data_IF_000974268615
#
_entry.id   IF_000974268615
#
_cell.length_a   1.000
_cell.length_b   1.000
_cell.length_c   1.000
_cell.angle_alpha   90.00
_cell.angle_beta   90.00
_cell.angle_gamma   90.00
#
_symmetry.space_group_name_H-M   'P 1'
#
loop_
_entity.id
_entity.type
_entity.pdbx_description
1 polymer ?
#
# COMPACT_ATOMS: atom_id res chain seq x y z
N UNK A 1 -3.79 -16.47 -26.79
CA UNK A 1 -2.16 -16.42 -27.72
C UNK A 1 -2.03 -16.47 -29.28
N UNK A 2 -3.30 -16.34 -29.86
CA UNK A 2 -3.58 -16.13 -31.47
C UNK A 2 -2.92 -15.06 -32.04
N UNK A 3 -3.91 -13.83 -31.31
CA UNK A 3 -3.55 -12.31 -31.36
C UNK A 3 -2.38 -12.10 -31.80
N UNK A 4 -1.25 -13.07 -30.99
CA UNK A 4 0.62 -12.39 -30.73
C UNK A 4 1.42 -13.26 -31.47
N UNK A 5 0.91 -13.76 -32.12
CA UNK A 5 0.92 -15.03 -33.24
C UNK A 5 1.52 -14.03 -34.80
N UNK A 6 1.11 -12.99 -34.92
CA UNK A 6 1.73 -12.23 -35.94
C UNK A 6 2.91 -11.11 -35.55
N UNK A 7 3.07 -11.42 -34.83
CA UNK A 7 4.68 -10.31 -34.78
C UNK A 7 5.59 -11.79 -33.66
N UNK A 8 5.28 -13.12 -33.53
CA UNK A 8 6.47 -13.85 -33.43
C UNK A 8 6.10 -14.58 -32.26
N UNK A 9 5.57 -13.88 -31.38
CA UNK A 9 5.19 -13.85 -29.94
C UNK A 9 4.31 -15.63 -29.81
N UNK A 10 4.87 -16.66 -29.38
CA UNK A 10 4.30 -17.64 -29.18
C UNK A 10 5.42 -18.86 -28.39
N UNK A 11 4.88 -19.90 -28.17
CA UNK A 11 5.27 -21.13 -27.48
C UNK A 11 5.95 -21.65 -28.89
N UNK A 12 7.17 -21.97 -28.53
CA UNK A 12 8.56 -22.29 -29.31
C UNK A 12 8.78 -21.67 -30.90
N UNK A 13 8.72 -19.94 -30.61
CA UNK A 13 8.52 -19.00 -31.78
C UNK A 13 9.75 -17.77 -31.39
N UNK A 14 10.40 -17.94 -32.41
CA UNK A 14 11.45 -16.28 -32.24
C UNK A 14 10.96 -15.14 -32.36
N UNK A 15 10.84 -14.37 -31.98
CA UNK A 15 10.86 -13.13 -32.32
C UNK A 15 11.84 -12.19 -33.26
N UNK A 16 11.69 -12.04 -34.45
CA UNK A 16 12.92 -11.19 -35.52
C UNK A 16 12.65 -9.71 -34.64
N UNK A 17 13.17 -9.50 -34.37
CA UNK A 17 13.34 -7.79 -34.04
C UNK A 17 14.16 -7.24 -34.90
N UNK A 18 14.79 -8.13 -35.47
CA UNK A 18 15.73 -7.03 -36.45
C UNK A 18 15.23 -6.37 -37.84
N UNK A 19 13.74 -6.82 -37.91
CA UNK A 19 13.04 -6.08 -38.63
C UNK A 19 12.35 -4.62 -38.27
N UNK A 20 12.95 -3.48 -39.19
CA UNK A 20 12.59 -1.86 -38.24
C UNK A 20 11.50 -1.81 -38.27
N UNK A 21 10.33 -2.74 -39.02
CA UNK A 21 9.14 -3.00 -39.25
C UNK A 21 8.38 -3.31 -37.59
N UNK A 22 8.71 -4.28 -37.60
CA UNK A 22 8.87 -5.34 -36.52
C UNK A 22 9.32 -4.75 -35.03
N UNK A 23 10.05 -4.04 -34.72
CA UNK A 23 10.54 -3.28 -33.90
C UNK A 23 9.88 -2.08 -33.65
N UNK A 24 9.28 -1.63 -34.59
CA UNK A 24 8.45 -0.28 -34.06
C UNK A 24 7.19 -0.57 -34.08
N UNK A 25 6.41 -1.58 -34.36
CA UNK A 25 5.32 -2.40 -33.68
C UNK A 25 5.45 -3.04 -32.27
N UNK A 26 6.43 -3.62 -31.68
CA UNK A 26 6.54 -3.41 -30.57
C UNK A 26 6.53 -3.08 -29.49
N UNK A 27 7.47 -1.54 -30.10
CA UNK A 27 7.79 -0.26 -29.23
C UNK A 27 6.70 0.35 -29.03
N UNK A 28 5.75 0.75 -30.24
CA UNK A 28 4.74 1.30 -29.83
C UNK A 28 3.47 0.48 -29.52
N UNK A 29 3.41 -0.85 -29.29
CA UNK A 29 2.39 -1.72 -28.25
C UNK A 29 3.04 -1.34 -26.66
N UNK A 30 4.02 -1.14 -26.64
CA UNK A 30 4.48 -1.08 -24.96
C UNK A 30 4.63 0.54 -24.88
N UNK A 31 4.32 1.33 -25.63
CA UNK A 31 4.18 2.97 -25.41
C UNK A 31 2.66 2.87 -25.10
N UNK A 32 1.66 2.48 -25.78
CA UNK A 32 0.37 2.15 -25.79
C UNK A 32 0.25 0.98 -24.09
N UNK A 33 1.05 0.30 -23.95
CA UNK A 33 0.66 -0.79 -22.44
C UNK A 33 1.00 0.69 -21.15
N UNK A 34 2.10 1.36 -21.62
CA UNK A 34 2.69 2.06 -20.80
C UNK A 34 1.41 3.41 -20.23
N UNK A 35 0.65 3.86 -21.47
CA UNK A 35 -0.14 4.79 -21.88
C UNK A 35 -1.23 4.49 -20.70
N UNK A 36 -1.64 2.98 -21.15
CA UNK A 36 -3.16 2.38 -19.97
C UNK A 36 -2.40 2.37 -19.12
N UNK A 37 -1.40 1.79 -18.57
CA UNK A 37 -0.77 1.77 -16.91
C UNK A 37 -1.25 3.51 -16.39
N UNK A 38 -0.41 4.62 -17.03
CA UNK A 38 -0.55 5.53 -16.75
C UNK A 38 -2.49 6.19 -16.28
N UNK A 39 -3.22 5.68 -17.06
CA UNK A 39 -4.68 5.80 -16.79
C UNK A 39 -4.79 4.90 -15.80
N UNK A 40 -4.66 3.48 -15.43
CA UNK A 40 -4.96 2.67 -14.55
C UNK A 40 -4.30 3.39 -13.05
N UNK A 41 -3.08 4.08 -13.02
CA UNK A 41 -2.91 4.72 -11.67
C UNK A 41 -3.65 5.67 -11.19
N UNK A 42 -4.59 5.99 -12.21
CA UNK A 42 -5.05 7.52 -11.68
C UNK A 42 -6.47 6.79 -10.78
N UNK A 43 -7.10 4.99 -11.13
CA UNK A 43 -7.77 4.96 -10.57
C UNK A 43 -7.35 4.26 -9.30
N UNK A 44 -5.99 4.15 -9.25
CA UNK A 44 -4.96 3.45 -7.73
C UNK A 44 -5.68 4.70 -7.10
N UNK A 45 -5.51 5.98 -7.70
CA UNK A 45 -4.73 7.41 -6.60
C UNK A 45 -6.56 7.32 -6.29
N UNK A 46 -7.56 7.16 -7.10
CA UNK A 46 -8.86 7.38 -6.81
C UNK A 46 -9.36 6.58 -5.94
N UNK A 47 -8.57 5.35 -5.53
CA UNK A 47 -9.13 3.97 -4.66
C UNK A 47 -9.90 3.43 -5.22
N UNK A 48 -9.96 3.53 -5.97
CA UNK A 48 -11.03 2.36 -7.40
C UNK A 48 -10.61 1.26 -7.72
N UNK A 49 -9.43 1.49 -7.91
CA UNK A 49 -8.29 -0.04 -7.59
C UNK A 49 -7.39 -0.30 -6.71
N UNK A 50 -7.09 -1.52 -6.34
CA UNK A 50 -6.36 -1.60 -5.14
C UNK A 50 -5.52 -2.81 -5.37
N UNK A 51 -4.09 -3.00 -4.56
CA UNK A 51 -3.28 -4.02 -4.54
C UNK A 51 -3.63 -5.24 -4.72
N UNK A 52 -5.24 -5.36 -4.32
CA UNK A 52 -5.52 -6.71 -3.83
C UNK A 52 -6.59 -6.96 -4.80
N UNK A 53 -6.71 -6.10 -6.05
CA UNK A 53 -7.64 -6.15 -7.52
C UNK A 53 -6.34 -6.89 -8.56
N UNK A 54 -5.15 -6.59 -7.95
CA UNK A 54 -4.31 -6.98 -9.14
C UNK A 54 -3.20 -8.18 -8.94
N UNK A 55 -3.49 -8.63 -7.62
CA UNK A 55 -2.90 -9.29 -7.64
C UNK A 55 -3.70 -10.85 -7.39
N UNK A 56 -3.51 -11.81 -7.92
CA UNK A 56 -4.39 -12.99 -7.25
C UNK A 56 -3.80 -14.31 -8.31
N UNK A 57 -5.04 -15.56 -8.50
CA UNK A 57 -5.01 -16.88 -9.38
C UNK A 57 -5.27 -16.00 -11.13
N UNK A 58 -5.00 -17.25 -11.76
CA UNK A 58 -5.23 -16.81 -12.95
C UNK A 58 -6.52 -16.27 -13.23
N UNK A 59 -7.13 -17.69 -12.19
CA UNK A 59 -9.01 -17.46 -12.32
C UNK A 59 -9.40 -16.10 -11.99
N UNK A 60 -8.95 -15.77 -10.68
CA UNK A 60 -9.31 -14.07 -10.06
C UNK A 60 -9.10 -13.29 -10.95
N UNK A 61 -7.88 -13.13 -11.58
CA UNK A 61 -7.38 -12.45 -12.45
C UNK A 61 -8.13 -11.94 -14.26
N UNK A 62 -8.95 -13.09 -14.65
CA UNK A 62 -9.34 -12.93 -15.62
C UNK A 62 -8.50 -13.15 -16.83
N UNK A 63 -7.55 -12.90 -16.86
CA UNK A 63 -6.08 -12.94 -18.14
C UNK A 63 -6.61 -11.29 -18.31
N UNK A 64 -6.77 -10.29 -16.89
CA UNK A 64 -6.17 -9.33 -17.23
C UNK A 64 -4.86 -8.68 -17.09
N UNK A 65 -4.42 -8.81 -18.58
CA UNK A 65 -2.76 -8.35 -18.60
C UNK A 65 -2.44 -6.83 -18.19
N UNK A 66 -3.37 -5.89 -18.40
CA UNK A 66 -3.27 -5.00 -17.26
C UNK A 66 -2.72 -4.77 -15.80
N UNK A 67 -3.64 -5.48 -15.27
CA UNK A 67 -3.54 -5.65 -14.10
C UNK A 67 -2.48 -6.22 -13.93
N UNK A 68 -1.89 -7.53 -14.32
CA UNK A 68 -1.10 -8.64 -14.38
C UNK A 68 0.31 -7.51 -14.22
N UNK A 69 0.54 -6.54 -15.21
CA UNK A 69 1.45 -5.58 -15.70
C UNK A 69 1.68 -4.08 -14.28
N UNK A 70 0.23 -4.33 -13.93
CA UNK A 70 0.51 -3.09 -12.63
C UNK A 70 1.04 -3.57 -11.65
N UNK A 71 0.60 -4.77 -11.11
CA UNK A 71 1.10 -5.72 -10.19
C UNK A 71 2.77 -5.92 -10.54
N UNK A 72 3.28 -6.16 -11.36
CA UNK A 72 4.71 -6.50 -11.62
C UNK A 72 5.36 -5.17 -11.16
N UNK A 73 4.84 -3.94 -11.88
CA UNK A 73 5.50 -2.62 -12.07
C UNK A 73 5.25 -2.02 -10.76
N UNK A 74 4.20 -2.09 -10.11
CA UNK A 74 4.12 -1.97 -8.58
C UNK A 74 4.92 -2.58 -7.55
N UNK A 75 5.02 -3.69 -7.74
CA UNK A 75 5.42 -4.60 -6.39
C UNK A 75 5.23 -6.12 -6.93
N UNK A 76 6.90 -6.13 -7.77
CA UNK A 76 6.02 -8.00 -7.91
C UNK A 76 6.34 -8.86 -6.59
N UNK A 77 5.41 -10.16 -6.93
CA UNK A 77 5.24 -11.03 -5.49
C UNK A 77 4.09 -10.89 -4.66
N UNK A 78 3.25 -9.61 -4.77
CA UNK A 78 2.31 -9.15 -4.07
C UNK A 78 1.11 -10.15 -3.58
N UNK A 79 0.86 -10.27 -2.43
CA UNK A 79 -0.39 -11.12 -1.94
C UNK A 79 -1.87 -10.46 -2.81
N UNK A 80 -2.75 -11.76 -2.74
CA UNK A 80 -4.15 -11.56 -2.83
C UNK A 80 -4.91 -11.02 -1.67
N UNK A 81 -6.19 -10.22 -2.08
CA UNK A 81 -6.35 -9.57 -0.98
C UNK A 81 -7.08 -10.31 0.24
N UNK A 82 -7.08 -11.77 0.00
CA UNK A 82 -7.81 -12.52 0.98
C UNK A 82 -6.53 -12.95 2.05
N UNK A 83 -4.92 -12.80 1.69
CA UNK A 83 -4.03 -13.09 1.87
C UNK A 83 -3.46 -11.96 2.50
N UNK A 84 -2.93 -10.98 2.45
CA UNK A 84 -3.03 -9.49 2.48
C UNK A 84 -3.37 -8.37 1.78
N UNK A 85 -4.08 -7.15 2.80
CA UNK A 85 -4.04 -5.82 2.52
C UNK A 85 -3.12 -4.64 2.91
N UNK A 86 -2.70 -3.81 1.65
CA UNK A 86 -1.88 -2.78 2.02
C UNK A 86 -2.65 -0.73 2.18
N UNK A 87 -3.22 -0.49 2.81
CA UNK A 87 -3.96 0.48 3.29
C UNK A 87 -2.41 1.64 3.24
N UNK A 88 -2.70 2.57 2.55
CA UNK A 88 -1.04 3.75 2.25
C UNK A 88 -1.36 4.76 2.69
N UNK A 89 -1.06 5.01 3.75
CA UNK A 89 -1.29 6.54 4.18
C UNK A 89 0.13 7.72 3.46
N UNK A 90 -0.52 7.82 2.11
CA UNK A 90 0.30 8.57 1.67
C UNK A 90 -0.11 10.63 2.04
N UNK A 91 -1.34 10.43 2.61
CA UNK A 91 -1.92 12.31 2.85
C UNK A 91 -2.49 11.97 4.06
N UNK A 92 -2.51 12.95 4.26
CA UNK A 92 -3.96 13.04 6.10
C UNK A 92 -5.13 13.46 4.74
N UNK A 93 -6.19 13.48 6.09
CA UNK A 93 -7.62 13.28 5.85
C UNK A 93 -7.69 14.71 4.91
N UNK A 94 -7.11 16.24 5.43
CA UNK A 94 -6.87 16.85 4.69
C UNK A 94 -6.83 16.73 3.01
N UNK A 95 -6.27 16.06 2.51
CA UNK A 95 -5.43 15.71 1.53
C UNK A 95 -4.15 16.42 1.15
N UNK A 96 -3.18 16.62 2.26
CA UNK A 96 -2.23 17.35 2.04
C UNK A 96 -1.31 16.00 2.28
N UNK A 97 0.34 15.90 1.81
CA UNK A 97 1.11 15.53 1.66
C UNK A 97 2.10 15.03 3.19
N UNK A 98 1.96 13.71 3.66
CA UNK A 98 2.68 13.49 5.10
C UNK A 98 4.27 13.98 4.85
N UNK A 99 4.06 14.61 6.34
CA UNK A 99 5.69 15.43 6.46
C UNK A 99 5.71 15.38 8.29
N UNK A 100 7.10 14.98 8.73
CA UNK A 100 6.95 15.00 10.00
C UNK A 100 7.62 16.71 10.65
N UNK A 101 7.42 17.37 9.68
CA UNK A 101 6.90 18.61 10.27
C UNK A 101 5.71 19.23 10.76
N UNK A 102 5.19 18.09 10.61
CA UNK A 102 3.64 17.91 11.31
C UNK A 102 3.27 16.73 12.06
N UNK A 103 2.42 16.99 13.21
CA UNK A 103 2.01 15.67 13.91
C UNK A 103 0.59 15.10 13.47
N UNK A 104 0.77 13.63 13.31
CA UNK A 104 -0.55 13.42 13.30
C UNK A 104 -0.80 12.35 14.44
N UNK A 105 -2.70 11.88 13.93
CA UNK A 105 -3.16 10.73 14.74
C UNK A 105 -3.66 9.79 14.09
N UNK A 106 -3.85 8.80 14.17
CA UNK A 106 -4.40 7.71 13.35
C UNK A 106 -4.96 7.17 14.78
N UNK A 107 -5.85 7.15 14.82
CA UNK A 107 -7.30 6.50 16.26
C UNK A 107 -8.32 5.64 15.25
N UNK A 108 -8.11 4.12 16.55
CA UNK A 108 -9.13 3.42 16.27
C UNK A 108 -9.99 3.60 17.46
N UNK A 109 -11.58 3.90 16.84
CA UNK A 109 -12.48 4.00 17.87
C UNK A 109 -12.97 2.31 18.65
N UNK A 110 -13.87 2.26 19.89
CA UNK A 110 -13.81 0.99 20.64
C UNK A 110 -14.30 0.06 19.08
N UNK A 111 -13.88 -1.29 19.39
CA UNK A 111 -13.96 -2.03 18.29
C UNK A 111 -13.60 -2.24 16.86
N UNK A 112 -12.90 -1.37 16.60
CA UNK A 112 -12.58 -0.64 15.31
C UNK A 112 -11.09 -0.95 14.49
N UNK A 113 -10.68 -2.05 15.71
CA UNK A 113 -9.42 -2.60 15.17
C UNK A 113 -9.24 -2.94 13.87
N UNK A 114 -8.11 -3.36 12.98
CA UNK A 114 -8.35 -3.85 11.77
C UNK A 114 -8.69 -5.30 12.19
N UNK A 115 -9.82 -5.62 11.33
CA UNK A 115 -10.52 -6.97 11.43
C UNK A 115 -9.29 -8.20 10.54
N UNK A 116 -8.78 -8.79 11.69
CA UNK A 116 -7.84 -9.43 11.14
C UNK A 116 -7.70 -10.90 11.94
N UNK A 117 -7.55 -12.15 11.17
CA UNK A 117 -6.90 -13.56 11.94
C UNK A 117 -6.18 -13.79 12.37
N UNK A 118 -4.98 -13.23 11.96
CA UNK A 118 -3.59 -13.19 12.05
C UNK A 118 -3.20 -12.26 12.42
N UNK A 119 -2.47 -11.07 12.48
CA UNK A 119 -2.44 -9.56 12.99
C UNK A 119 -2.13 -8.64 11.46
N UNK A 120 -1.70 -7.39 12.17
CA UNK A 120 -2.00 -5.92 11.65
C UNK A 120 -0.64 -4.89 12.06
N UNK A 121 -0.62 -4.44 11.38
CA UNK A 121 0.70 -3.69 11.23
C UNK A 121 0.83 -2.17 10.76
N UNK A 122 1.10 -1.23 11.60
CA UNK A 122 0.90 0.09 10.41
C UNK A 122 2.54 0.43 11.01
N UNK A 123 3.60 0.31 9.99
CA UNK A 123 4.58 0.95 9.21
C UNK A 123 5.26 1.84 9.13
N UNK A 124 6.51 2.57 9.27
CA UNK A 124 7.06 3.50 8.94
C UNK A 124 7.83 3.83 8.10
N UNK A 125 8.01 4.59 6.60
CA UNK A 125 8.71 4.72 5.92
C UNK A 125 9.08 6.26 5.32
N UNK A 126 10.57 7.06 5.33
CA UNK A 126 11.05 7.80 4.88
C UNK A 126 11.09 8.05 3.70
N UNK A 127 10.60 9.64 2.59
CA UNK A 127 10.25 9.19 1.37
C UNK A 127 11.53 10.30 0.73
N UNK A 128 12.28 10.84 -0.52
CA UNK A 128 11.85 9.05 -1.29
C UNK A 128 12.41 7.74 -0.93
N UNK A 129 13.80 7.38 -0.35
CA UNK A 129 13.93 6.63 -0.28
C UNK A 129 13.16 4.96 0.44
N UNK A 130 12.18 5.48 0.39
CA UNK A 130 11.29 4.60 1.00
C UNK A 130 12.13 3.49 2.15
N UNK A 131 12.74 3.82 2.65
CA UNK A 131 13.29 2.93 3.72
C UNK A 131 12.84 3.11 5.55
N UNK A 132 13.25 1.69 6.26
CA UNK A 132 13.12 2.72 7.45
C UNK A 132 13.58 3.32 7.83
N UNK A 133 12.96 4.43 9.40
CA UNK A 133 13.77 5.43 9.74
C UNK A 133 14.45 5.39 11.17
N UNK A 134 15.17 5.20 11.41
CA UNK A 134 15.89 5.73 12.74
C UNK A 134 15.46 6.26 13.61
N UNK A 135 15.80 5.89 14.36
CA UNK A 135 14.85 6.45 15.69
C UNK A 135 15.06 6.23 17.06
N UNK A 136 15.11 6.92 18.17
CA UNK A 136 15.57 6.93 19.45
C UNK A 136 15.25 5.65 20.28
N UNK A 137 13.98 5.23 19.68
CA UNK A 137 13.19 3.66 20.87
C UNK A 137 13.28 2.81 19.74
N UNK A 138 13.92 2.69 18.59
CA UNK A 138 14.11 1.43 17.40
C UNK A 138 12.89 1.17 16.97
N UNK A 139 11.82 1.71 17.57
CA UNK A 139 10.54 1.70 16.91
C UNK A 139 10.13 1.77 15.42
N UNK A 140 9.98 0.86 14.68
CA UNK A 140 9.56 0.95 12.85
C UNK A 140 8.19 0.69 12.59
N UNK A 141 7.38 0.22 13.53
CA UNK A 141 6.23 -0.30 13.24
C UNK A 141 5.10 -0.05 14.55
N UNK A 142 3.89 0.18 15.04
CA UNK A 142 3.05 -0.66 15.76
C UNK A 142 2.19 -1.82 15.36
N UNK A 143 2.28 -3.09 15.90
CA UNK A 143 1.47 -4.18 15.46
C UNK A 143 0.32 -4.46 16.55
N UNK A 144 -0.34 -5.17 16.24
CA UNK A 144 -1.54 -5.76 16.76
C UNK A 144 -1.03 -6.70 18.35
N UNK A 145 -0.21 -7.36 17.95
CA UNK A 145 0.91 -7.88 19.36
C UNK A 145 1.49 -7.29 20.49
N UNK A 146 1.55 -5.82 20.11
CA UNK A 146 1.89 -4.81 21.07
C UNK A 146 0.48 -4.19 21.49
N UNK A 147 -0.98 -4.23 21.47
CA UNK A 147 -1.86 -4.15 21.99
C UNK A 147 -1.61 -3.73 23.76
N UNK A 148 -1.81 -4.96 23.97
CA UNK A 148 -1.51 -5.00 25.71
C UNK A 148 -0.52 -3.95 26.34
N UNK A 149 0.21 -3.22 25.52
CA UNK A 149 1.45 -2.47 25.80
C UNK A 149 1.07 -1.14 25.76
N UNK A 150 -0.08 -0.77 24.71
CA UNK A 150 -0.96 0.80 24.20
C UNK A 150 -1.94 1.18 25.14
N UNK A 151 -1.48 2.15 25.46
CA UNK A 151 -2.54 2.99 26.15
C UNK A 151 -4.10 3.31 25.71
N UNK A 152 -4.81 2.86 26.28
CA UNK A 152 -6.54 2.69 25.45
C UNK A 152 -6.83 4.54 25.89
N UNK A 153 -7.46 4.44 24.78
CA UNK A 153 -8.41 6.15 25.26
C UNK A 153 -9.43 5.84 26.20
N UNK A 154 -10.01 6.73 26.99
CA UNK A 154 -10.74 7.10 27.69
C UNK A 154 -12.13 5.89 26.93
N UNK A 155 -12.69 6.38 25.99
CA UNK A 155 -13.61 5.41 25.81
C UNK A 155 -13.60 4.02 25.22
N UNK A 156 -11.90 3.31 25.16
CA UNK A 156 -11.65 2.54 25.27
C UNK A 156 -10.79 2.13 23.67
N UNK A 157 -10.80 3.01 22.74
CA UNK A 157 -10.53 3.40 21.56
C UNK A 157 -8.59 2.98 21.64
N UNK A 158 -7.90 3.13 20.30
CA UNK A 158 -6.72 3.32 20.33
C UNK A 158 -6.11 4.06 19.82
N UNK A 159 -5.71 5.82 20.11
CA UNK A 159 -5.11 6.52 19.58
C UNK A 159 -3.67 6.47 19.13
N UNK A 160 -3.20 6.12 17.94
CA UNK A 160 -1.31 6.41 17.78
C UNK A 160 -0.82 7.81 17.70
N UNK A 161 -0.13 8.14 17.98
CA UNK A 161 0.79 9.56 17.90
C UNK A 161 1.94 8.82 16.45
N UNK A 162 1.74 9.57 15.38
CA UNK A 162 3.09 9.74 14.10
C UNK A 162 3.18 11.39 14.47
N UNK A 163 4.61 11.06 14.97
CA UNK A 163 5.48 12.66 14.90
C UNK A 163 6.89 12.27 15.09
N UNK A 164 7.87 13.52 14.71
CA UNK A 164 9.09 13.11 14.75
C UNK A 164 9.72 13.36 15.79
N UNK A 165 9.20 14.23 16.72
CA UNK A 165 9.61 14.33 18.35
C UNK A 165 8.97 13.62 19.46
N UNK A 166 9.93 12.86 20.52
CA UNK A 166 9.11 12.08 21.41
C UNK A 166 7.11 13.29 22.11
N UNK A 167 6.49 12.72 22.02
CA UNK A 167 5.30 13.07 22.79
C UNK A 167 5.60 13.20 24.06
N UNK A 168 6.31 12.79 25.09
CA UNK A 168 6.94 12.49 26.30
C UNK A 168 6.40 11.22 26.50
N UNK A 169 7.51 10.91 27.84
CA UNK A 169 7.32 9.61 28.04
C UNK A 169 6.17 8.56 28.50
N UNK A 170 4.85 9.32 29.05
CA UNK A 170 4.17 8.90 29.25
C UNK A 170 2.96 8.59 28.26
N UNK A 171 3.58 8.90 26.84
CA UNK A 171 3.21 8.67 25.73
C UNK A 171 3.46 8.05 24.65
N UNK A 172 4.67 7.90 24.81
CA UNK A 172 5.58 6.83 23.49
C UNK A 172 5.11 5.88 23.76
N UNK A 173 4.68 4.75 24.62
CA UNK A 173 3.46 3.47 24.43
C UNK A 173 2.57 3.56 22.89
N UNK A 174 2.29 4.96 22.46
CA UNK A 174 1.34 4.96 21.37
C UNK A 174 1.87 5.25 20.30
N UNK A 175 3.33 6.30 20.14
CA UNK A 175 4.16 6.29 19.32
C UNK A 175 5.12 6.04 18.49
N UNK A 176 4.39 6.54 16.85
CA UNK A 176 5.69 6.25 15.98
C UNK A 176 6.23 6.99 15.34
N UNK A 177 7.76 7.12 15.58
CA UNK A 177 8.44 8.13 15.47
C UNK A 177 8.74 8.26 13.79
N UNK A 178 8.51 9.39 13.30
CA UNK A 178 8.28 9.92 12.16
C UNK A 178 9.96 10.77 12.01
N UNK A 179 9.95 10.73 10.53
CA UNK A 179 11.20 11.43 9.94
C UNK A 179 11.06 12.51 10.07
N UNK A 180 12.06 13.79 9.89
CA UNK A 180 12.01 15.28 10.23
C UNK A 180 10.82 15.48 8.80
N UNK A 181 11.37 14.83 7.94
CA UNK A 181 10.72 15.16 6.05
C UNK A 181 9.60 14.44 5.74
N UNK A 182 9.61 14.18 4.54
CA UNK A 182 8.33 13.66 3.55
C UNK A 182 8.55 12.06 4.46
N UNK A 183 7.36 11.30 4.19
CA UNK A 183 7.07 10.14 4.88
C UNK A 183 5.69 9.58 4.07
N UNK A 184 5.73 8.13 4.21
CA UNK A 184 4.43 7.72 3.73
C UNK A 184 4.49 6.40 4.99
N UNK A 185 3.40 5.82 5.37
CA UNK A 185 3.03 4.72 6.40
C UNK A 185 2.17 3.54 5.69
N UNK A 186 2.71 2.62 5.96
CA UNK A 186 1.67 1.17 5.31
C UNK A 186 0.70 0.61 6.81
N UNK A 187 -0.36 0.49 6.38
CA UNK A 187 -1.28 -0.44 7.40
C UNK A 187 -1.00 -2.05 6.15
N UNK A 188 -1.09 -2.88 7.13
CA UNK A 188 -0.76 -4.02 6.21
C UNK A 188 -1.61 -4.91 7.27
N UNK A 189 -2.76 -5.74 6.55
CA UNK A 189 -3.76 -6.83 7.81
C UNK A 189 -3.30 -8.19 7.07
N UNK A 190 -3.07 -9.00 7.78
CA UNK A 190 -2.75 -10.31 7.66
C UNK A 190 -3.36 -11.42 7.71
N UNK A 191 -4.07 -12.05 6.86
CA UNK A 191 -4.85 -12.65 6.58
C UNK A 191 -6.26 -11.96 7.25
N UNK A 192 -7.06 -10.73 6.07
CA UNK A 192 -8.00 -10.37 6.69
C UNK A 192 -8.87 -10.95 6.86
N UNK A 193 -10.26 -10.34 7.91
CA UNK A 193 -11.78 -11.29 7.99
C UNK A 193 -12.42 -10.31 6.57
N UNK A 194 -13.27 -11.11 6.16
CA UNK A 194 -14.16 -10.10 5.76
C UNK A 194 -14.86 -9.45 5.21
N UNK A 195 -15.17 -8.72 6.41
CA UNK A 195 -15.42 -7.18 6.64
C UNK A 195 -14.09 -6.12 6.13
N UNK A 196 -13.11 -6.18 6.13
CA UNK A 196 -12.01 -5.26 5.91
C UNK A 196 -11.40 -5.52 3.91
N UNK A 197 -11.95 -6.93 3.87
CA UNK A 197 -11.59 -7.74 2.50
C UNK A 197 -13.12 -6.83 1.44
N UNK A 198 -14.46 -6.28 2.05
CA UNK A 198 -15.48 -6.39 1.40
C UNK A 198 -15.79 -4.80 1.57
N UNK A 199 -14.97 -4.06 2.14
CA UNK A 199 -14.88 -2.60 2.47
C UNK A 199 -15.76 -1.91 3.88
N UNK A 200 -16.66 -3.18 4.24
CA UNK A 200 -17.17 -2.27 5.77
C UNK A 200 -16.28 -2.14 6.85
N UNK A 201 -14.90 -2.12 7.05
CA UNK A 201 -13.93 -1.99 7.21
C UNK A 201 -12.94 -1.17 6.60
N UNK A 202 -12.30 0.20 6.76
CA UNK A 202 -12.05 0.88 6.02
C UNK A 202 -11.03 1.23 6.67
N UNK A 203 -9.55 1.56 6.59
CA UNK A 203 -8.49 2.29 7.26
C UNK A 203 -9.35 3.57 7.84
N UNK A 204 -8.93 4.25 9.64
CA UNK A 204 -8.67 5.36 9.87
C UNK A 204 -8.45 6.60 9.14
N UNK A 205 -8.19 7.83 8.77
CA UNK A 205 -7.69 8.37 7.95
C UNK A 205 -6.28 8.98 9.33
N UNK A 206 -5.47 9.65 8.39
CA UNK A 206 -4.01 9.84 9.56
C UNK A 206 -4.77 11.51 9.61
N UNK A 207 -5.25 12.06 11.03
CA UNK A 207 -5.52 13.35 11.21
C UNK A 207 -4.25 14.37 11.52
N UNK A 208 -4.20 15.40 11.14
CA UNK A 208 -3.37 16.67 11.76
C UNK A 208 -3.82 16.60 13.04
N UNK A 209 -2.89 16.77 13.85
CA UNK A 209 -2.64 17.11 15.22
C UNK A 209 -2.37 18.28 16.15
N UNK A 210 -3.25 19.77 16.65
CA UNK A 210 -2.23 20.55 16.96
C UNK A 210 -1.19 20.83 18.01
#
# INVERSE_FOLDING_TARGET
MTRFAKIGVGAEKTVDASKPEMKAVIEQGMADAWADFVRLEKEFAAGKVTSGDVFGTREYLKNNYLYRMAAAVLGIYGNSKQEAMYPMYLVDEAKQRMTGANRYIVRFAPDKLPPVHAFWSLTMYEMPQSLLVANPIDRYLINSPMLPELKRDADGGVTLLIQNESPGKDKEANWLPAPKGPFVMAMRLYWPKEEAVDGKWTAPPAQQAK
#
